data_IF_148539865344
#
_entry.id   IF_148539865344
#
_cell.length_a   1.000
_cell.length_b   1.000
_cell.length_c   1.000
_cell.angle_alpha   90.00
_cell.angle_beta   90.00
_cell.angle_gamma   90.00
#
_symmetry.space_group_name_H-M   'P 1'
#
loop_
_entity.id
_entity.type
_entity.pdbx_description
1 polymer ?
2 non-polymer ?
3 non-polymer ?
4 water ?
#
# COMPACT_ATOMS: atom_id res chain seq x y z
N UNK A 21 5.05 -5.12 -19.01
CA UNK A 21 6.38 -4.70 -18.45
C UNK A 21 6.75 -5.58 -17.26
N UNK A 22 7.76 -6.42 -17.48
CA UNK A 22 8.21 -7.38 -16.49
C UNK A 22 9.16 -6.78 -15.45
N UNK A 23 9.69 -5.61 -15.75
CA UNK A 23 10.65 -4.98 -14.83
C UNK A 23 9.98 -3.95 -13.89
N UNK A 24 8.69 -3.72 -14.05
CA UNK A 24 7.98 -2.79 -13.17
C UNK A 24 6.85 -3.48 -12.42
N UNK A 25 6.62 -3.04 -11.18
CA UNK A 25 5.69 -3.72 -10.31
C UNK A 25 4.88 -2.79 -9.42
N UNK A 26 3.66 -3.19 -9.11
CA UNK A 26 3.00 -2.69 -7.94
C UNK A 26 3.44 -3.58 -6.79
N UNK A 27 3.76 -2.97 -5.67
CA UNK A 27 4.30 -3.72 -4.56
C UNK A 27 3.43 -3.33 -3.39
N UNK A 28 2.92 -4.34 -2.69
CA UNK A 28 2.23 -4.06 -1.45
C UNK A 28 2.86 -4.86 -0.32
N UNK A 29 2.26 -4.80 0.85
CA UNK A 29 2.79 -5.43 2.03
C UNK A 29 1.63 -5.89 2.89
N UNK A 30 1.80 -7.10 3.41
CA UNK A 30 0.94 -7.56 4.46
C UNK A 30 1.74 -8.29 5.52
N UNK A 31 1.55 -7.87 6.75
CA UNK A 31 2.23 -8.46 7.89
C UNK A 31 1.33 -9.49 8.59
N UNK A 32 0.06 -9.51 8.25
CA UNK A 32 -0.87 -10.42 8.91
C UNK A 32 -2.01 -10.73 7.96
N UNK A 33 -3.00 -11.45 8.46
CA UNK A 33 -4.03 -12.04 7.64
C UNK A 33 -5.10 -11.04 7.32
N UNK A 34 -5.32 -10.12 8.24
CA UNK A 34 -6.32 -9.08 8.03
C UNK A 34 -5.88 -8.16 6.89
N UNK A 35 -4.62 -7.77 6.87
CA UNK A 35 -4.10 -6.91 5.80
C UNK A 35 -3.86 -7.72 4.53
N UNK A 36 -3.71 -9.04 4.65
CA UNK A 36 -3.64 -9.88 3.44
C UNK A 36 -4.94 -9.77 2.68
N UNK A 37 -6.05 -9.60 3.40
CA UNK A 37 -7.33 -9.43 2.72
C UNK A 37 -7.26 -8.15 1.90
N UNK A 38 -6.71 -7.11 2.51
CA UNK A 38 -6.52 -5.84 1.81
C UNK A 38 -5.64 -6.06 0.60
N UNK A 39 -4.49 -6.71 0.82
CA UNK A 39 -3.55 -6.99 -0.29
C UNK A 39 -4.26 -7.71 -1.43
N UNK A 40 -5.08 -8.68 -1.06
CA UNK A 40 -5.74 -9.51 -2.05
C UNK A 40 -6.76 -8.70 -2.82
N UNK A 41 -7.45 -7.80 -2.13
CA UNK A 41 -8.43 -6.96 -2.80
C UNK A 41 -7.67 -5.97 -3.67
N UNK A 42 -6.57 -5.45 -3.16
CA UNK A 42 -5.74 -4.49 -3.90
C UNK A 42 -5.19 -5.13 -5.16
N UNK A 43 -4.62 -6.33 -5.03
CA UNK A 43 -4.09 -7.07 -6.16
C UNK A 43 -5.17 -7.37 -7.18
N UNK A 44 -6.34 -7.80 -6.71
CA UNK A 44 -7.45 -8.08 -7.61
C UNK A 44 -7.88 -6.83 -8.36
N UNK A 45 -7.89 -5.68 -7.65
CA UNK A 45 -8.34 -4.41 -8.26
C UNK A 45 -7.40 -3.96 -9.37
N UNK A 46 -6.11 -4.18 -9.18
CA UNK A 46 -5.10 -3.86 -10.18
C UNK A 46 -5.26 -4.72 -11.43
N UNK A 47 -5.57 -6.01 -11.25
CA UNK A 47 -5.83 -6.89 -12.40
C UNK A 47 -7.14 -6.50 -13.07
N UNK A 48 -8.14 -6.18 -12.26
CA UNK A 48 -9.43 -5.73 -12.75
C UNK A 48 -9.26 -4.56 -13.69
N UNK A 49 -8.27 -3.70 -13.41
CA UNK A 49 -8.13 -2.52 -14.24
C UNK A 49 -6.93 -2.68 -15.15
N UNK A 50 -6.61 -3.95 -15.40
CA UNK A 50 -5.72 -4.38 -16.46
C UNK A 50 -4.36 -3.69 -16.39
N UNK A 51 -3.68 -3.83 -15.24
CA UNK A 51 -2.32 -3.36 -15.19
C UNK A 51 -1.50 -4.20 -16.16
N UNK A 52 -0.56 -3.57 -16.84
CA UNK A 52 0.43 -4.27 -17.63
C UNK A 52 1.67 -4.64 -16.82
N UNK A 53 1.66 -4.32 -15.53
CA UNK A 53 2.84 -4.52 -14.70
C UNK A 53 2.71 -5.75 -13.84
N UNK A 54 3.80 -6.10 -13.16
CA UNK A 54 3.82 -7.20 -12.25
C UNK A 54 3.22 -6.73 -10.94
N UNK A 55 2.71 -7.69 -10.17
CA UNK A 55 2.19 -7.45 -8.84
C UNK A 55 3.03 -8.22 -7.84
N UNK A 56 3.61 -7.50 -6.90
CA UNK A 56 4.43 -8.14 -5.87
C UNK A 56 3.88 -7.78 -4.54
N UNK A 57 3.96 -8.73 -3.62
CA UNK A 57 3.55 -8.51 -2.25
C UNK A 57 4.61 -8.99 -1.28
N UNK A 58 4.97 -8.11 -0.36
CA UNK A 58 5.82 -8.45 0.75
C UNK A 58 4.94 -9.07 1.82
N UNK A 59 5.38 -10.23 2.31
CA UNK A 59 4.65 -10.91 3.37
C UNK A 59 5.61 -11.25 4.49
N UNK A 60 5.04 -11.51 5.66
CA UNK A 60 5.83 -11.92 6.81
C UNK A 60 5.44 -13.36 7.06
N UNK A 61 6.22 -14.08 7.89
CA UNK A 61 5.80 -15.44 8.17
C UNK A 61 4.53 -15.51 9.02
N UNK A 62 4.03 -14.38 9.52
CA UNK A 62 2.77 -14.34 10.29
C UNK A 62 1.54 -14.46 9.40
N UNK A 63 1.73 -14.28 8.11
CA UNK A 63 0.67 -14.50 7.14
C UNK A 63 0.43 -16.00 6.96
N UNK A 64 -0.78 -16.47 7.26
CA UNK A 64 -1.06 -17.92 7.28
C UNK A 64 -0.97 -18.53 5.88
N UNK A 65 -0.92 -19.86 5.84
CA UNK A 65 -0.71 -20.57 4.58
C UNK A 65 -1.82 -20.32 3.60
N UNK A 66 -3.03 -20.19 4.11
CA UNK A 66 -4.19 -19.99 3.27
C UNK A 66 -4.15 -18.61 2.60
N UNK A 67 -3.81 -17.57 3.36
CA UNK A 67 -3.72 -16.21 2.81
C UNK A 67 -2.56 -16.19 1.84
N UNK A 68 -1.46 -16.79 2.26
CA UNK A 68 -0.28 -16.88 1.45
C UNK A 68 -0.58 -17.56 0.11
N UNK A 69 -1.32 -18.67 0.15
CA UNK A 69 -1.67 -19.36 -1.08
C UNK A 69 -2.55 -18.48 -1.96
N UNK A 70 -3.45 -17.72 -1.34
CA UNK A 70 -4.26 -16.80 -2.11
C UNK A 70 -3.38 -15.68 -2.68
N UNK A 71 -2.41 -15.21 -1.89
CA UNK A 71 -1.47 -14.19 -2.39
C UNK A 71 -0.63 -14.67 -3.58
N UNK A 72 -0.27 -15.96 -3.58
CA UNK A 72 0.54 -16.56 -4.65
C UNK A 72 -0.24 -16.57 -5.96
N UNK A 73 -1.56 -16.60 -5.84
CA UNK A 73 -2.44 -16.56 -7.00
C UNK A 73 -2.68 -15.15 -7.48
N UNK A 74 -2.92 -14.22 -6.56
CA UNK A 74 -3.23 -12.85 -6.97
C UNK A 74 -1.98 -12.15 -7.43
N UNK A 75 -0.88 -12.38 -6.73
CA UNK A 75 0.34 -11.68 -7.04
C UNK A 75 1.26 -12.54 -7.87
N UNK A 76 2.03 -11.90 -8.74
CA UNK A 76 3.08 -12.54 -9.52
C UNK A 76 4.21 -12.96 -8.62
N UNK A 77 4.47 -12.16 -7.60
CA UNK A 77 5.56 -12.47 -6.71
C UNK A 77 5.16 -12.25 -5.27
N UNK A 78 5.42 -13.25 -4.45
CA UNK A 78 5.22 -13.16 -3.02
C UNK A 78 6.58 -13.28 -2.34
N UNK A 79 6.96 -12.21 -1.67
CA UNK A 79 8.26 -12.15 -1.04
C UNK A 79 8.05 -12.22 0.45
N UNK A 80 8.84 -13.08 1.10
CA UNK A 80 8.75 -13.21 2.52
C UNK A 80 9.82 -12.38 3.15
N UNK A 81 9.41 -11.57 4.09
CA UNK A 81 10.32 -10.73 4.83
C UNK A 81 10.11 -11.07 6.30
N UNK A 82 11.18 -11.41 6.98
CA UNK A 82 11.08 -11.75 8.39
C UNK A 82 12.09 -10.92 9.16
N UNK A 83 11.69 -9.72 9.56
CA UNK A 83 12.61 -8.83 10.26
C UNK A 83 12.85 -9.28 11.71
N UNK A 84 12.07 -10.26 12.17
CA UNK A 84 12.32 -10.90 13.49
C UNK A 84 13.53 -11.83 13.44
N UNK A 85 13.92 -12.21 12.22
CA UNK A 85 15.08 -13.07 12.05
C UNK A 85 16.33 -12.21 12.10
N UNK A 86 17.36 -12.66 12.83
CA UNK A 86 18.65 -11.97 12.92
C UNK A 86 19.35 -11.86 11.60
N UNK A 87 19.03 -12.76 10.68
CA UNK A 87 19.57 -12.69 9.31
C UNK A 87 19.03 -11.51 8.50
N UNK A 88 17.99 -10.85 8.99
CA UNK A 88 17.47 -9.73 8.23
C UNK A 88 18.29 -8.47 8.50
N UNK A 89 18.57 -7.71 7.42
CA UNK A 89 19.33 -6.47 7.51
C UNK A 89 18.68 -5.43 8.41
N UNK A 90 17.36 -5.54 8.53
CA UNK A 90 16.61 -4.55 9.28
C UNK A 90 16.50 -4.94 10.74
N UNK A 91 16.90 -6.16 11.06
CA UNK A 91 16.58 -6.75 12.36
C UNK A 91 17.21 -5.98 13.51
N UNK A 92 18.45 -5.55 13.31
CA UNK A 92 19.20 -4.76 14.29
C UNK A 92 18.47 -3.44 14.58
N UNK A 93 17.95 -2.80 13.53
CA UNK A 93 17.19 -1.55 13.68
C UNK A 93 15.90 -1.84 14.40
N UNK A 94 15.31 -2.99 14.13
CA UNK A 94 14.09 -3.39 14.81
C UNK A 94 14.35 -3.48 16.33
N UNK A 95 15.46 -4.11 16.73
CA UNK A 95 15.79 -4.20 18.15
C UNK A 95 15.87 -2.79 18.74
N UNK A 96 16.62 -1.94 18.06
CA UNK A 96 16.77 -0.55 18.46
C UNK A 96 15.44 0.22 18.50
N UNK A 97 14.62 0.05 17.47
CA UNK A 97 13.38 0.79 17.36
C UNK A 97 12.22 -0.14 17.02
N UNK A 98 11.69 -0.83 18.04
CA UNK A 98 10.68 -1.88 17.89
C UNK A 98 9.39 -1.36 17.30
N UNK A 99 9.10 -0.08 17.54
CA UNK A 99 7.92 0.57 17.00
C UNK A 99 7.92 0.64 15.47
N UNK A 100 9.11 0.51 14.88
CA UNK A 100 9.29 0.66 13.45
C UNK A 100 9.15 -0.66 12.67
N UNK A 101 8.71 -1.71 13.35
CA UNK A 101 8.67 -3.04 12.77
C UNK A 101 8.05 -3.06 11.39
N UNK A 102 6.86 -2.53 11.30
CA UNK A 102 6.14 -2.49 10.07
C UNK A 102 6.83 -1.61 9.03
N UNK A 103 7.33 -0.46 9.47
CA UNK A 103 8.07 0.44 8.61
C UNK A 103 9.24 -0.30 7.97
N UNK A 104 10.02 -0.99 8.79
CA UNK A 104 11.23 -1.71 8.38
C UNK A 104 10.92 -2.82 7.40
N UNK A 105 9.79 -3.50 7.62
CA UNK A 105 9.32 -4.48 6.69
C UNK A 105 8.98 -3.80 5.36
N UNK A 106 8.25 -2.70 5.41
CA UNK A 106 7.84 -1.99 4.20
C UNK A 106 9.07 -1.54 3.41
N UNK A 107 10.11 -1.08 4.11
CA UNK A 107 11.36 -0.59 3.50
C UNK A 107 12.00 -1.63 2.60
N UNK A 108 11.72 -2.91 2.88
CA UNK A 108 12.24 -3.99 2.04
C UNK A 108 11.67 -3.88 0.64
N UNK A 109 10.70 -2.99 0.43
CA UNK A 109 10.23 -2.78 -0.95
C UNK A 109 11.36 -2.28 -1.85
N UNK A 110 12.29 -1.55 -1.26
CA UNK A 110 13.50 -1.11 -1.95
C UNK A 110 14.47 -2.22 -2.32
N UNK A 111 14.31 -3.39 -1.69
CA UNK A 111 15.19 -4.53 -1.95
C UNK A 111 14.79 -5.28 -3.20
N UNK A 112 13.66 -4.90 -3.79
CA UNK A 112 13.10 -5.63 -4.92
C UNK A 112 13.77 -5.25 -6.24
N UNK A 113 15.08 -5.43 -6.29
CA UNK A 113 15.89 -4.92 -7.38
C UNK A 113 15.63 -5.64 -8.70
N UNK A 114 14.86 -6.74 -8.67
CA UNK A 114 14.35 -7.34 -9.89
C UNK A 114 13.44 -6.36 -10.66
N UNK A 115 12.91 -5.34 -9.98
CA UNK A 115 12.15 -4.29 -10.65
C UNK A 115 12.95 -3.01 -10.76
N UNK A 116 12.77 -2.31 -11.89
CA UNK A 116 13.49 -1.06 -12.13
C UNK A 116 12.73 0.10 -11.46
N UNK A 117 11.42 -0.05 -11.35
CA UNK A 117 10.58 0.99 -10.77
C UNK A 117 9.31 0.32 -10.28
N UNK A 118 8.78 0.80 -9.15
CA UNK A 118 7.61 0.19 -8.58
C UNK A 118 6.72 1.26 -8.08
N UNK A 119 5.44 0.93 -7.96
CA UNK A 119 4.53 1.75 -7.21
C UNK A 119 4.29 0.96 -5.97
N UNK A 120 4.70 1.50 -4.84
CA UNK A 120 4.29 0.90 -3.59
C UNK A 120 2.90 1.37 -3.25
N UNK A 121 2.06 0.43 -2.85
CA UNK A 121 0.71 0.73 -2.38
C UNK A 121 0.44 -0.05 -1.09
N UNK A 122 0.04 0.66 -0.03
CA UNK A 122 -0.32 -0.04 1.21
C UNK A 122 -1.49 -0.98 0.96
N UNK A 123 -1.57 -2.04 1.76
CA UNK A 123 -2.58 -3.08 1.58
C UNK A 123 -3.99 -2.55 1.84
N UNK A 124 -4.09 -1.35 2.42
CA UNK A 124 -5.40 -0.72 2.68
C UNK A 124 -5.77 0.31 1.63
N UNK A 125 -5.22 0.16 0.43
CA UNK A 125 -5.65 0.98 -0.69
C UNK A 125 -6.41 0.12 -1.65
N UNK A 126 -7.08 0.78 -2.59
CA UNK A 126 -7.95 0.12 -3.54
C UNK A 126 -7.87 0.86 -4.85
N UNK A 127 -7.62 0.12 -5.94
CA UNK A 127 -7.50 0.71 -7.26
C UNK A 127 -8.87 0.74 -7.95
N UNK A 128 -9.23 1.92 -8.48
CA UNK A 128 -10.52 2.16 -9.11
C UNK A 128 -10.38 2.37 -10.61
N UNK A 129 -9.14 2.45 -11.06
CA UNK A 129 -8.86 2.77 -12.45
C UNK A 129 -7.43 2.38 -12.71
N UNK A 130 -7.12 2.11 -13.95
CA UNK A 130 -5.76 1.81 -14.31
C UNK A 130 -4.87 2.99 -13.91
N UNK A 131 -3.76 2.69 -13.24
CA UNK A 131 -2.84 3.74 -12.76
C UNK A 131 -1.42 3.42 -13.24
N UNK A 132 -1.33 2.74 -14.38
CA UNK A 132 -0.05 2.42 -14.97
C UNK A 132 0.73 3.66 -15.37
N UNK A 133 0.02 4.78 -15.50
CA UNK A 133 0.69 6.04 -15.83
C UNK A 133 1.55 6.56 -14.68
N UNK A 134 1.40 5.97 -13.50
CA UNK A 134 2.36 6.23 -12.41
C UNK A 134 3.78 5.83 -12.75
N UNK A 135 3.96 4.84 -13.62
CA UNK A 135 5.32 4.41 -13.96
C UNK A 135 6.08 5.42 -14.80
N UNK A 136 5.39 6.47 -15.23
CA UNK A 136 6.04 7.63 -15.85
C UNK A 136 6.80 8.46 -14.83
N UNK A 137 6.50 8.27 -13.55
CA UNK A 137 6.95 9.16 -12.52
C UNK A 137 8.30 8.69 -11.99
N UNK A 138 9.04 9.56 -11.33
CA UNK A 138 10.31 9.18 -10.72
C UNK A 138 10.15 9.03 -9.23
N UNK A 139 11.06 8.28 -8.64
CA UNK A 139 11.28 8.34 -7.22
C UNK A 139 11.72 9.75 -6.81
N UNK A 140 11.16 10.31 -5.75
CA UNK A 140 10.07 9.71 -5.00
C UNK A 140 8.83 10.52 -5.35
N UNK A 141 7.85 9.88 -5.97
CA UNK A 141 6.59 10.54 -6.30
C UNK A 141 5.49 9.99 -5.41
N UNK A 142 4.74 10.88 -4.79
CA UNK A 142 3.69 10.50 -3.86
C UNK A 142 2.63 11.59 -3.83
N UNK A 143 1.42 11.25 -3.36
CA UNK A 143 0.38 12.26 -3.19
C UNK A 143 0.55 13.00 -1.86
N UNK A 144 0.09 14.25 -1.78
CA UNK A 144 0.16 14.93 -0.52
C UNK A 144 -0.66 14.21 0.55
N UNK A 145 -0.18 14.30 1.78
CA UNK A 145 -0.97 13.80 2.89
C UNK A 145 -2.02 14.87 3.29
N UNK A 146 -3.30 14.50 3.46
CA UNK A 146 -4.11 15.55 4.07
C UNK A 146 -3.70 15.68 5.52
N UNK A 147 -3.96 16.81 6.13
CA UNK A 147 -3.53 16.88 7.54
C UNK A 147 -2.28 17.69 7.61
N UNK A 148 -1.19 17.15 7.09
CA UNK A 148 0.03 17.96 6.90
C UNK A 148 0.50 17.84 5.45
N UNK A 149 -0.05 18.68 4.57
CA UNK A 149 0.07 18.46 3.13
C UNK A 149 1.46 18.76 2.55
N UNK A 150 2.39 19.20 3.40
CA UNK A 150 3.77 19.30 2.97
C UNK A 150 4.53 18.02 3.26
N UNK A 151 3.83 17.04 3.85
CA UNK A 151 4.27 15.66 3.81
C UNK A 151 3.49 14.96 2.74
N UNK A 152 4.13 14.00 2.11
CA UNK A 152 3.41 13.16 1.22
C UNK A 152 2.89 11.98 2.00
N UNK A 153 1.83 11.39 1.48
CA UNK A 153 1.25 10.22 2.13
C UNK A 153 1.95 8.98 1.61
N UNK A 154 2.36 8.10 2.53
CA UNK A 154 3.21 6.98 2.11
C UNK A 154 2.41 5.77 1.68
N UNK A 155 1.10 5.94 1.51
CA UNK A 155 0.24 4.82 1.12
C UNK A 155 0.46 4.44 -0.33
N UNK A 156 0.92 5.40 -1.15
CA UNK A 156 1.13 5.16 -2.56
C UNK A 156 2.31 5.98 -2.97
N UNK A 157 3.30 5.32 -3.53
CA UNK A 157 4.46 6.05 -4.01
C UNK A 157 5.20 5.31 -5.08
N UNK A 158 5.87 6.10 -5.93
CA UNK A 158 6.68 5.55 -6.99
C UNK A 158 8.08 5.61 -6.48
N UNK A 159 8.78 4.49 -6.57
CA UNK A 159 10.14 4.43 -6.07
C UNK A 159 10.99 3.55 -6.99
N UNK A 160 12.30 3.59 -6.80
CA UNK A 160 13.20 2.73 -7.55
C UNK A 160 13.87 1.81 -6.57
N UNK A 161 13.62 0.50 -6.68
CA UNK A 161 14.35 -0.42 -5.83
C UNK A 161 15.85 -0.20 -5.97
N UNK A 162 16.53 -0.23 -4.85
CA UNK A 162 17.96 -0.03 -4.79
C UNK A 162 18.40 -0.45 -3.42
N UNK A 163 19.39 -1.33 -3.37
CA UNK A 163 20.02 -1.72 -2.12
C UNK A 163 20.57 -0.49 -1.43
N UNK A 164 21.17 0.40 -2.21
CA UNK A 164 21.73 1.61 -1.61
C UNK A 164 20.69 2.44 -0.92
N UNK A 165 19.56 2.68 -1.60
CA UNK A 165 18.52 3.47 -0.99
C UNK A 165 17.97 2.75 0.23
N UNK A 166 17.81 1.45 0.11
CA UNK A 166 17.33 0.65 1.23
C UNK A 166 18.26 0.84 2.44
N UNK A 167 19.55 0.62 2.21
CA UNK A 167 20.57 0.87 3.22
C UNK A 167 20.54 2.27 3.81
N UNK A 168 20.34 3.27 2.96
CA UNK A 168 20.25 4.66 3.42
C UNK A 168 18.98 4.91 4.24
N UNK A 169 17.88 4.28 3.84
CA UNK A 169 16.66 4.39 4.61
C UNK A 169 16.79 3.72 5.96
N UNK A 170 17.36 2.51 5.97
CA UNK A 170 17.58 1.75 7.19
C UNK A 170 18.43 2.57 8.12
N UNK A 171 19.45 3.19 7.55
CA UNK A 171 20.36 3.99 8.32
C UNK A 171 19.67 5.18 8.98
N UNK A 172 18.79 5.86 8.22
CA UNK A 172 17.99 6.93 8.77
C UNK A 172 17.04 6.38 9.85
N UNK A 173 16.37 5.27 9.57
CA UNK A 173 15.51 4.66 10.56
C UNK A 173 16.28 4.44 11.87
N UNK A 174 17.49 3.89 11.75
CA UNK A 174 18.32 3.57 12.91
C UNK A 174 18.69 4.84 13.64
N UNK A 175 19.22 5.81 12.91
CA UNK A 175 19.76 7.02 13.51
C UNK A 175 18.69 7.99 14.03
N UNK A 176 17.65 8.25 13.25
CA UNK A 176 16.66 9.27 13.64
C UNK A 176 15.31 8.69 14.01
N UNK A 177 15.02 7.49 13.50
CA UNK A 177 13.70 6.91 13.62
C UNK A 177 12.71 7.62 12.72
N UNK A 178 11.45 7.60 13.11
CA UNK A 178 10.39 8.21 12.34
C UNK A 178 9.70 9.23 13.22
N UNK A 179 9.62 10.46 12.73
CA UNK A 179 9.02 11.56 13.49
C UNK A 179 7.56 11.27 13.81
N UNK A 180 6.97 10.28 13.12
CA UNK A 180 5.58 9.91 13.39
C UNK A 180 5.45 8.43 13.80
N UNK A 181 6.57 7.80 14.12
CA UNK A 181 6.59 6.40 14.52
C UNK A 181 6.18 5.42 13.43
N UNK A 182 5.85 5.91 12.24
CA UNK A 182 5.44 5.04 11.12
C UNK A 182 6.34 5.22 9.91
N UNK A 183 5.98 4.60 8.78
CA UNK A 183 6.84 4.66 7.60
C UNK A 183 6.80 6.04 6.97
N UNK A 184 5.65 6.69 7.12
CA UNK A 184 5.45 7.98 6.51
C UNK A 184 6.42 9.03 7.05
N UNK A 185 6.64 9.04 8.35
CA UNK A 185 7.60 9.98 8.92
C UNK A 185 8.99 9.72 8.35
N UNK A 186 9.39 8.46 8.38
CA UNK A 186 10.71 8.08 7.90
C UNK A 186 10.88 8.45 6.42
N UNK A 187 9.91 8.08 5.59
CA UNK A 187 9.98 8.34 4.17
C UNK A 187 10.03 9.82 3.87
N UNK A 188 9.20 10.61 4.57
CA UNK A 188 9.23 12.05 4.41
C UNK A 188 10.54 12.67 4.82
N UNK A 189 11.13 12.19 5.91
CA UNK A 189 12.42 12.65 6.35
C UNK A 189 13.46 12.35 5.28
N UNK A 190 13.44 11.13 4.77
CA UNK A 190 14.46 10.76 3.83
C UNK A 190 14.23 11.50 2.52
N UNK A 191 13.01 11.44 2.00
CA UNK A 191 12.70 12.14 0.76
C UNK A 191 12.08 13.51 1.10
N UNK A 192 12.91 14.41 1.62
CA UNK A 192 12.43 15.66 2.22
C UNK A 192 12.36 16.86 1.28
N UNK A 193 12.70 16.64 0.02
CA UNK A 193 12.65 17.73 -0.90
C UNK A 193 11.27 17.76 -1.58
N UNK A 194 10.43 16.77 -1.28
CA UNK A 194 9.15 16.54 -1.95
C UNK A 194 8.23 17.78 -1.97
N UNK A 195 8.13 18.46 -0.84
CA UNK A 195 7.19 19.58 -0.66
C UNK A 195 7.57 20.76 -1.53
N UNK A 196 8.86 20.92 -1.76
CA UNK A 196 9.37 22.15 -2.33
C UNK A 196 10.02 21.91 -3.68
N UNK A 197 10.01 20.67 -4.14
CA UNK A 197 10.73 20.35 -5.37
C UNK A 197 9.94 19.44 -6.28
N UNK A 198 9.81 19.88 -7.53
CA UNK A 198 9.35 19.06 -8.64
C UNK A 198 7.88 18.69 -8.49
N UNK A 199 7.01 19.52 -9.05
CA UNK A 199 5.58 19.30 -8.95
C UNK A 199 5.18 17.93 -9.49
N UNK A 200 6.01 17.30 -10.31
CA UNK A 200 5.65 16.01 -10.92
C UNK A 200 5.77 14.89 -9.91
N UNK A 201 6.49 15.15 -8.83
CA UNK A 201 6.61 14.20 -7.76
C UNK A 201 5.47 14.30 -6.77
N UNK A 202 4.61 15.31 -6.95
CA UNK A 202 3.31 15.33 -6.30
C UNK A 202 2.36 14.56 -7.15
N UNK A 203 2.03 13.34 -6.76
CA UNK A 203 0.95 12.60 -7.42
C UNK A 203 -0.34 13.30 -7.14
N UNK A 204 -1.20 13.43 -8.16
CA UNK A 204 -2.55 13.94 -7.87
C UNK A 204 -3.17 13.15 -6.69
N UNK A 205 -3.84 13.89 -5.82
CA UNK A 205 -4.53 13.33 -4.67
C UNK A 205 -5.45 12.14 -5.02
N UNK A 206 -6.06 12.15 -6.22
CA UNK A 206 -6.90 11.04 -6.70
C UNK A 206 -6.17 9.71 -6.86
N UNK A 207 -4.85 9.72 -6.80
CA UNK A 207 -4.06 8.49 -6.83
C UNK A 207 -3.80 7.95 -5.44
N UNK A 208 -4.27 8.66 -4.43
CA UNK A 208 -4.14 8.19 -3.07
C UNK A 208 -5.14 8.96 -2.24
N UNK A 209 -6.40 8.72 -2.55
CA UNK A 209 -7.48 9.50 -2.02
C UNK A 209 -7.83 8.99 -0.62
N UNK A 210 -7.47 9.79 0.37
CA UNK A 210 -7.75 9.45 1.75
C UNK A 210 -9.26 9.33 1.96
N UNK A 211 -9.70 8.14 2.38
CA UNK A 211 -11.11 7.89 2.72
C UNK A 211 -11.68 8.92 3.70
N UNK A 212 -10.84 9.49 4.56
CA UNK A 212 -11.24 10.55 5.49
C UNK A 212 -11.69 11.82 4.75
N UNK A 213 -10.92 12.21 3.73
CA UNK A 213 -11.18 13.41 2.92
C UNK A 213 -12.50 13.35 2.18
N UNK A 214 -12.94 12.12 1.90
CA UNK A 214 -14.24 11.85 1.27
C UNK A 214 -15.42 12.20 2.20
N UNK A 215 -15.12 12.75 3.39
CA UNK A 215 -16.10 13.49 4.20
C UNK A 215 -15.53 14.74 4.90
N UNK A 216 -14.22 14.78 5.13
CA UNK A 216 -13.57 15.95 5.73
C UNK A 216 -13.68 17.23 4.87
N UNK A 217 -13.51 17.08 3.56
CA UNK A 217 -13.72 18.17 2.62
C UNK A 217 -14.67 17.66 1.54
N UNK A 218 -15.93 17.48 1.93
CA UNK A 218 -16.97 16.93 1.06
C UNK A 218 -17.27 17.71 -0.21
N UNK A 219 -17.29 19.07 -0.15
CA UNK A 219 -17.45 19.82 -1.41
C UNK A 219 -16.37 19.49 -2.43
N UNK A 220 -15.13 19.39 -1.95
CA UNK A 220 -14.00 19.01 -2.79
C UNK A 220 -14.17 17.60 -3.35
N UNK A 221 -14.52 16.65 -2.48
CA UNK A 221 -14.83 15.31 -2.98
C UNK A 221 -15.90 15.32 -4.07
N UNK A 222 -16.99 16.06 -3.87
CA UNK A 222 -18.03 16.15 -4.89
C UNK A 222 -17.48 16.75 -6.19
N UNK A 223 -16.62 17.75 -6.07
CA UNK A 223 -16.00 18.35 -7.24
C UNK A 223 -14.97 17.46 -7.94
N UNK A 224 -14.21 16.67 -7.17
CA UNK A 224 -13.05 16.00 -7.76
C UNK A 224 -12.94 14.50 -7.56
N UNK A 225 -13.81 13.93 -6.74
CA UNK A 225 -13.69 12.54 -6.31
C UNK A 225 -14.19 11.49 -7.27
N UNK A 226 -15.04 11.89 -8.22
CA UNK A 226 -15.51 10.97 -9.26
C UNK A 226 -14.31 10.55 -10.11
N UNK A 227 -13.23 11.32 -10.01
CA UNK A 227 -11.99 11.06 -10.71
C UNK A 227 -11.02 10.14 -9.92
N UNK A 228 -11.45 9.70 -8.75
CA UNK A 228 -10.61 8.92 -7.84
C UNK A 228 -10.05 7.70 -8.57
N UNK A 229 -8.74 7.55 -8.51
CA UNK A 229 -8.09 6.42 -9.13
C UNK A 229 -7.74 5.38 -8.08
N UNK A 230 -7.51 5.85 -6.85
CA UNK A 230 -7.09 4.98 -5.76
C UNK A 230 -7.73 5.49 -4.49
N UNK A 231 -8.35 4.62 -3.72
CA UNK A 231 -8.83 5.04 -2.41
C UNK A 231 -7.97 4.46 -1.32
N UNK A 232 -7.65 5.28 -0.34
CA UNK A 232 -6.78 4.87 0.74
C UNK A 232 -7.63 4.82 1.98
N UNK A 233 -7.90 3.61 2.45
CA UNK A 233 -8.79 3.45 3.59
C UNK A 233 -8.04 3.73 4.86
N UNK A 234 -8.24 4.93 5.36
CA UNK A 234 -7.56 5.35 6.57
C UNK A 234 -8.53 5.33 7.73
N UNK A 235 -8.03 5.65 8.91
CA UNK A 235 -8.81 5.51 10.13
C UNK A 235 -8.53 4.13 10.67
N UNK A 236 -9.03 3.85 11.87
CA UNK A 236 -8.74 2.57 12.52
C UNK A 236 -9.59 1.45 11.93
N UNK A 237 -10.84 1.77 11.61
CA UNK A 237 -11.74 0.82 10.95
C UNK A 237 -11.38 0.59 9.48
N UNK A 238 -10.67 -0.49 9.23
CA UNK A 238 -10.29 -0.88 7.88
C UNK A 238 -11.49 -1.57 7.21
N UNK A 239 -11.49 -1.65 5.88
CA UNK A 239 -12.60 -2.26 5.13
C UNK A 239 -13.01 -3.63 5.65
N UNK A 240 -12.02 -4.45 5.97
CA UNK A 240 -12.30 -5.79 6.49
C UNK A 240 -12.88 -5.78 7.89
N UNK A 241 -12.82 -4.64 8.58
CA UNK A 241 -13.40 -4.51 9.91
C UNK A 241 -14.90 -4.18 9.84
N UNK A 242 -15.44 -4.10 8.63
CA UNK A 242 -16.85 -3.79 8.43
C UNK A 242 -17.69 -5.04 8.18
N UNK A 243 -18.98 -4.92 8.42
CA UNK A 243 -19.90 -5.98 8.07
C UNK A 243 -20.47 -5.66 6.72
N UNK A 244 -20.52 -6.65 5.85
CA UNK A 244 -20.98 -6.45 4.51
C UNK A 244 -22.13 -7.37 4.20
N UNK A 245 -23.24 -6.75 3.87
CA UNK A 245 -24.43 -7.49 3.52
C UNK A 245 -24.35 -7.80 2.04
N UNK A 246 -24.16 -9.07 1.73
CA UNK A 246 -24.02 -9.52 0.36
C UNK A 246 -25.31 -9.41 -0.45
N UNK A 247 -26.44 -9.25 0.24
CA UNK A 247 -27.73 -9.14 -0.45
C UNK A 247 -28.00 -7.69 -0.85
N UNK A 248 -27.83 -6.76 0.08
CA UNK A 248 -27.96 -5.34 -0.26
C UNK A 248 -26.68 -4.82 -0.93
N UNK A 249 -25.66 -5.69 -1.01
CA UNK A 249 -24.31 -5.32 -1.48
C UNK A 249 -23.82 -4.03 -0.87
N UNK A 250 -23.97 -3.89 0.44
CA UNK A 250 -23.48 -2.69 1.11
C UNK A 250 -23.04 -3.01 2.50
N UNK A 251 -22.02 -2.29 2.96
CA UNK A 251 -21.55 -2.39 4.33
C UNK A 251 -22.56 -1.79 5.29
N UNK A 252 -22.55 -2.28 6.53
CA UNK A 252 -23.44 -1.77 7.57
C UNK A 252 -22.72 -0.72 8.41
N UNK A 253 -23.50 0.23 8.91
CA UNK A 253 -23.03 1.20 9.92
C UNK A 253 -22.97 0.54 11.31
N UNK A 261 -20.40 6.37 6.13
CA UNK A 261 -21.63 7.13 5.87
C UNK A 261 -21.70 7.58 4.40
N UNK A 262 -20.60 7.37 3.68
CA UNK A 262 -20.54 7.44 2.21
C UNK A 262 -19.79 6.18 1.75
N UNK A 263 -20.52 5.06 1.63
CA UNK A 263 -19.90 3.75 1.65
C UNK A 263 -19.47 3.25 0.29
N UNK A 264 -19.66 4.05 -0.75
CA UNK A 264 -19.39 3.63 -2.12
C UNK A 264 -18.09 2.82 -2.25
N UNK A 265 -17.03 3.30 -1.63
CA UNK A 265 -15.71 2.73 -1.79
C UNK A 265 -15.50 1.47 -0.96
N UNK A 266 -15.96 1.52 0.29
CA UNK A 266 -16.10 0.32 1.09
C UNK A 266 -16.83 -0.75 0.29
N UNK A 267 -17.91 -0.36 -0.37
CA UNK A 267 -18.71 -1.31 -1.14
C UNK A 267 -18.00 -1.85 -2.36
N UNK A 268 -17.19 -1.01 -3.00
CA UNK A 268 -16.34 -1.50 -4.07
C UNK A 268 -15.36 -2.53 -3.52
N UNK A 269 -14.70 -2.19 -2.41
CA UNK A 269 -13.73 -3.07 -1.77
C UNK A 269 -14.40 -4.41 -1.48
N UNK A 270 -15.53 -4.36 -0.77
CA UNK A 270 -16.26 -5.57 -0.41
C UNK A 270 -16.81 -6.34 -1.62
N UNK A 271 -17.22 -5.64 -2.67
CA UNK A 271 -17.61 -6.34 -3.90
C UNK A 271 -16.47 -7.19 -4.46
N UNK A 272 -15.28 -6.60 -4.48
CA UNK A 272 -14.11 -7.33 -4.95
C UNK A 272 -13.81 -8.46 -3.97
N UNK A 273 -13.83 -8.15 -2.68
CA UNK A 273 -13.57 -9.19 -1.70
C UNK A 273 -14.54 -10.37 -1.82
N UNK A 274 -15.83 -10.06 -1.93
CA UNK A 274 -16.87 -11.06 -2.06
C UNK A 274 -16.77 -11.77 -3.41
N UNK A 275 -16.62 -11.01 -4.48
CA UNK A 275 -16.65 -11.58 -5.81
C UNK A 275 -15.42 -12.40 -6.10
N UNK A 276 -14.25 -11.88 -5.72
CA UNK A 276 -12.98 -12.44 -6.20
C UNK A 276 -12.15 -13.08 -5.11
N UNK A 277 -12.07 -12.44 -3.96
CA UNK A 277 -11.14 -12.90 -2.94
C UNK A 277 -11.68 -14.10 -2.17
N UNK A 278 -12.89 -13.98 -1.67
CA UNK A 278 -13.48 -15.06 -0.86
C UNK A 278 -13.51 -16.39 -1.60
N UNK A 279 -14.06 -16.44 -2.85
CA UNK A 279 -14.08 -17.73 -3.54
C UNK A 279 -12.69 -18.26 -3.78
N UNK A 280 -11.74 -17.36 -4.02
CA UNK A 280 -10.35 -17.76 -4.12
C UNK A 280 -9.89 -18.39 -2.82
N UNK A 281 -10.20 -17.76 -1.71
CA UNK A 281 -9.75 -18.29 -0.44
C UNK A 281 -10.37 -19.66 -0.22
N UNK A 282 -11.65 -19.77 -0.56
CA UNK A 282 -12.44 -20.98 -0.32
C UNK A 282 -11.89 -22.27 -0.98
N UNK A 283 -11.31 -22.14 -2.17
CA UNK A 283 -10.80 -23.26 -2.96
C UNK A 283 -9.59 -23.96 -2.35
N UNK A 284 -9.03 -23.38 -1.27
CA UNK A 284 -7.92 -24.00 -0.54
C UNK A 284 -8.41 -24.88 0.60
N UNK A 285 -9.72 -24.84 0.86
CA UNK A 285 -10.36 -25.73 1.81
C UNK A 285 -10.31 -27.19 1.34
N UNK A 286 -10.31 -27.38 0.03
CA UNK A 286 -10.13 -28.69 -0.58
C UNK A 286 -8.64 -28.94 -0.81
X LIG B 1 -10.60 3.33 -17.15
X LIG B 1 -10.12 4.55 -16.60
X LIG B 1 -10.22 2.19 -16.20
X LIG B 1 -8.84 2.23 -16.06
X LIG B 1 -10.56 0.85 -16.82
X LIG B 1 -10.20 -0.16 -15.91
X LIG C 1 7.98 19.05 5.14
X LIG C 1 8.35 20.30 5.68
X LIG C 1 9.21 18.16 5.18
X LIG C 1 10.11 18.55 4.16
X LIG C 1 8.79 16.70 5.01
X LIG C 1 9.91 15.85 5.10
X LIG D 1 8.24 21.76 -11.24
#
# INVERSE_FOLDING_TARGET
MGSSHHHHHHSSGLVPRGSHMTDQAFVTLTTNDAYAKGALVLGSSLKQHRTSRRLAVLTTPQVSDTMRKALEIVFDEVITVDILDSGDSAHLTLMKRPELGVTLTKLHCWSLTQYSKCVFMDADTLVLANIDDLFEREELSAAPDPGWPDCFNSGVFVYQPSVETYNQLLHVASEQGSFDGGDQGLLNTFFNSWATTDIRKHLPFIYNLSSISIYSYLPAFKAFGANAKVVHFLGQTKPWNYTYDTKTKSVRSEGHDPTMTHPQFLNVWWDIFTTSVVPLLQQFGLVQDTC
GOL C1 O1 C2 O2 C3 O3
GOL C1 O1 C2 O2 C3 O3
CL CL
#
